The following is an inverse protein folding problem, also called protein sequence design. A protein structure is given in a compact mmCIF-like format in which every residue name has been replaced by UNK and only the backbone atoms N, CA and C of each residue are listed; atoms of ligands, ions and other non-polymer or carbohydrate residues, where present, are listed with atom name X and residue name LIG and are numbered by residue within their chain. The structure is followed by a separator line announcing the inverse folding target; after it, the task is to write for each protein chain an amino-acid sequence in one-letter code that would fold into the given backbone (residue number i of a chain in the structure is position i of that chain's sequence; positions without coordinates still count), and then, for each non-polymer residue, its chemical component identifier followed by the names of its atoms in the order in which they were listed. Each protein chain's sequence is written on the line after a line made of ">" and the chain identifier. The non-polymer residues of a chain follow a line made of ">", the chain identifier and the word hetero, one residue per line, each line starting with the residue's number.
data_IF_392050817360
#
_entry.id   IF_392050817360
#
_cell.length_a   1.000
_cell.length_b   1.000
_cell.length_c   1.000
_cell.angle_alpha   90.00
_cell.angle_beta   90.00
_cell.angle_gamma   90.00
#
_symmetry.space_group_name_H-M   'P 1'
#
loop_
_entity.id
_entity.type
_entity.pdbx_description
1 polymer ?
#
# COMPACT_ATOMS: atom_id res chain seq x y z
N UNK A 1 29.27 15.98 -10.88
CA UNK A 1 28.22 14.96 -10.29
C UNK A 1 27.32 15.67 -9.85
N UNK A 2 26.18 15.33 -9.43
CA UNK A 2 24.38 15.52 -9.54
C UNK A 2 24.31 16.60 -8.17
N UNK A 3 24.08 17.50 -8.15
CA UNK A 3 23.48 18.01 -6.60
C UNK A 3 22.26 17.18 -6.30
N UNK A 4 22.81 16.87 -5.06
CA UNK A 4 21.63 15.56 -4.77
C UNK A 4 20.26 16.22 -3.99
N UNK A 5 20.28 16.81 -3.16
CA UNK A 5 18.59 17.62 -3.33
C UNK A 5 17.92 18.05 -4.52
N UNK A 6 18.30 18.85 -5.37
CA UNK A 6 17.44 18.72 -6.64
C UNK A 6 17.47 17.75 -7.50
N UNK A 7 18.14 16.42 -7.61
CA UNK A 7 18.04 15.27 -8.36
C UNK A 7 17.35 14.71 -7.52
N UNK A 8 17.04 14.41 -5.97
CA UNK A 8 16.41 13.68 -5.62
C UNK A 8 15.16 14.34 -5.50
N UNK A 9 14.71 15.43 -5.48
CA UNK A 9 13.13 16.37 -5.28
C UNK A 9 12.44 16.02 -7.11
N UNK A 10 13.52 16.26 -8.07
CA UNK A 10 13.06 15.54 -9.35
C UNK A 10 12.92 14.39 -9.06
N UNK A 11 13.38 13.17 -8.93
CA UNK A 11 13.22 11.90 -8.82
C UNK A 11 11.39 11.75 -8.05
N UNK A 12 11.41 12.24 -6.71
CA UNK A 12 10.16 12.32 -5.99
C UNK A 12 8.81 12.74 -6.88
N UNK A 13 9.43 13.82 -7.68
CA UNK A 13 8.07 14.00 -8.64
C UNK A 13 7.86 13.10 -9.91
N UNK A 14 8.50 12.25 -10.66
CA UNK A 14 9.21 11.88 -11.28
C UNK A 14 7.74 10.35 -11.15
N UNK A 15 8.42 9.80 -9.51
CA UNK A 15 7.89 8.52 -9.23
C UNK A 15 6.38 8.70 -9.04
N UNK A 16 5.88 9.85 -8.19
CA UNK A 16 4.64 10.30 -8.16
C UNK A 16 3.65 10.46 -9.11
N UNK A 17 3.86 10.82 -10.38
CA UNK A 17 3.75 10.95 -11.61
C UNK A 17 3.46 9.20 -12.64
N UNK A 18 4.27 8.59 -12.43
CA UNK A 18 3.75 7.13 -12.63
C UNK A 18 3.21 6.76 -11.92
N UNK A 19 2.98 6.74 -10.27
CA UNK A 19 2.76 5.91 -9.24
C UNK A 19 1.00 6.51 -9.83
N UNK A 20 0.42 7.46 -10.46
CA UNK A 20 -0.79 8.20 -10.91
C UNK A 20 -1.18 7.06 -12.19
N UNK A 21 -0.25 7.12 -13.14
CA UNK A 21 -0.71 6.62 -14.67
C UNK A 21 0.32 5.57 -15.02
N UNK A 22 1.52 5.45 -14.35
CA UNK A 22 2.69 4.22 -14.85
C UNK A 22 2.56 3.09 -13.79
N UNK A 23 3.74 2.75 -14.08
CA UNK A 23 4.26 1.30 -13.74
C UNK A 23 4.64 1.56 -11.97
N UNK A 24 4.14 0.82 -10.97
CA UNK A 24 4.72 0.81 -9.66
C UNK A 24 5.46 -0.02 -9.35
N UNK A 25 6.15 -0.79 -10.07
CA UNK A 25 7.28 -1.25 -10.20
C UNK A 25 8.04 -0.28 -10.99
N UNK A 26 8.19 0.73 -11.54
CA UNK A 26 9.33 1.50 -11.75
C UNK A 26 9.36 2.63 -10.39
N UNK A 27 7.91 3.32 -9.94
CA UNK A 27 7.90 3.84 -9.06
C UNK A 27 8.82 3.51 -7.74
N UNK A 28 8.68 2.25 -7.42
CA UNK A 28 9.14 1.79 -6.22
C UNK A 28 10.82 0.96 -6.20
N UNK A 29 11.18 1.23 -7.84
CA UNK A 29 12.44 1.09 -7.82
C UNK A 29 13.34 2.63 -7.93
N UNK A 30 12.79 3.64 -7.80
CA UNK A 30 13.15 5.12 -7.87
C UNK A 30 12.74 5.30 -6.50
N UNK A 31 12.15 4.82 -5.65
CA UNK A 31 11.98 5.28 -4.60
C UNK A 31 13.26 4.93 -3.83
N UNK A 32 13.15 3.26 -3.96
CA UNK A 32 13.93 2.49 -3.37
C UNK A 32 15.58 2.84 -3.67
N UNK A 33 15.79 3.49 -4.76
CA UNK A 33 17.30 4.32 -5.30
C UNK A 33 17.37 5.07 -4.49
N UNK A 34 16.28 6.29 -3.91
CA UNK A 34 16.61 7.94 -3.08
C UNK A 34 16.71 7.11 -2.08
N UNK A 35 16.16 6.09 -1.36
CA UNK A 35 16.59 5.68 0.20
C UNK A 35 18.24 5.71 0.14
N UNK A 36 18.46 4.21 -0.78
CA UNK A 36 19.63 4.57 -1.03
C UNK A 36 20.95 5.44 -0.81
N UNK A 37 20.70 6.84 -1.97
CA UNK A 37 21.64 7.30 -2.42
C UNK A 37 21.36 8.64 -1.56
N UNK A 38 19.90 8.98 -1.00
CA UNK A 38 20.19 10.17 -0.36
C UNK A 38 20.65 10.11 1.42
N UNK A 39 21.17 11.21 1.74
CA UNK A 39 21.40 11.28 2.99
C UNK A 39 20.52 12.71 3.93
N UNK A 40 19.70 13.25 2.95
CA UNK A 40 18.73 13.88 3.28
C UNK A 40 17.27 13.31 4.44
N UNK A 41 17.37 14.01 5.28
CA UNK A 41 16.45 12.98 6.47
C UNK A 41 15.14 13.41 5.93
N UNK A 42 14.63 14.48 5.07
CA UNK A 42 13.51 14.84 4.60
C UNK A 42 12.80 13.50 3.28
N UNK A 43 14.12 13.64 2.34
CA UNK A 43 13.78 12.93 1.62
C UNK A 43 13.56 11.53 1.71
N UNK A 44 14.39 10.55 2.63
CA UNK A 44 14.78 9.39 3.01
C UNK A 44 12.87 9.41 3.57
N UNK A 45 12.45 9.91 4.80
CA UNK A 45 11.24 10.16 5.56
C UNK A 45 10.40 9.80 4.08
N UNK A 46 10.32 10.58 3.32
CA UNK A 46 9.34 10.76 2.04
C UNK A 46 9.56 9.75 1.09
N UNK A 47 10.59 9.49 0.72
CA UNK A 47 10.61 7.60 0.10
C UNK A 47 9.92 6.50 0.47
N UNK A 48 10.59 6.50 1.83
CA UNK A 48 9.64 5.76 2.92
C UNK A 48 8.28 5.45 2.65
N UNK A 49 7.90 6.60 2.93
CA UNK A 49 5.92 6.72 3.35
C UNK A 49 5.43 6.46 1.86
N UNK A 50 6.30 7.12 0.78
CA UNK A 50 5.80 6.17 -0.78
C UNK A 50 6.08 5.18 -0.82
N UNK A 51 7.22 4.67 -0.43
CA UNK A 51 6.78 2.80 -0.34
C UNK A 51 6.16 1.90 0.16
N UNK A 52 5.75 2.77 1.28
CA UNK A 52 4.66 1.69 2.09
C UNK A 52 3.19 1.83 1.50
N UNK A 53 2.83 3.67 0.70
CA UNK A 53 2.09 3.73 -0.01
C UNK A 53 1.53 2.73 -1.00
N UNK A 54 2.88 2.78 -2.11
CA UNK A 54 2.76 2.03 -3.06
C UNK A 54 2.28 0.51 -2.53
N UNK A 55 2.92 -0.29 -1.76
CA UNK A 55 2.83 -1.83 -1.04
C UNK A 55 1.52 -1.90 -0.63
N UNK A 56 0.58 -0.78 0.27
CA UNK A 56 -0.67 -0.29 -0.03
C UNK A 56 -1.64 -0.49 -1.15
N UNK A 57 -1.13 0.29 -2.13
CA UNK A 57 -2.28 -0.18 -3.31
C UNK A 57 -1.82 -1.41 -3.51
N UNK A 58 -0.81 -2.56 -4.07
CA UNK A 58 -0.64 -3.26 -4.11
C UNK A 58 -2.05 -4.34 -2.98
N UNK A 59 -1.85 -3.95 -1.47
CA UNK A 59 -2.54 -4.87 -0.99
C UNK A 59 -4.00 -4.14 -1.14
N UNK A 60 -4.62 -3.28 -1.37
CA UNK A 60 -5.76 -2.59 -1.25
C UNK A 60 -6.52 -3.33 -2.31
N UNK A 61 -5.54 -3.39 -3.30
CA UNK A 61 -6.29 -3.66 -4.76
C UNK A 61 -6.81 -5.53 -5.08
N UNK A 62 -5.85 -6.02 -4.17
CA UNK A 62 -5.90 -7.91 -3.51
C UNK A 62 -7.21 -7.95 -2.68
N UNK A 63 -7.13 -6.96 -1.81
CA UNK A 63 -8.17 -7.50 -0.76
C UNK A 63 -9.85 -7.01 -1.24
N UNK A 64 -9.85 -6.08 -2.23
CA UNK A 64 -10.65 -5.55 -3.00
C UNK A 64 -11.54 -6.67 -3.90
N UNK A 65 -10.35 -7.50 -4.62
CA UNK A 65 -10.69 -8.12 -5.46
C UNK A 65 -11.45 -9.41 -4.58
N UNK A 66 -11.10 -9.79 -3.65
CA UNK A 66 -11.41 -10.84 -2.76
C UNK A 66 -12.80 -10.59 -2.25
N UNK A 67 -12.98 -9.31 -1.69
CA UNK A 67 -14.38 -9.03 -1.22
C UNK A 67 -14.97 -8.93 -2.01
N UNK A 68 -15.12 -8.68 -3.62
CA UNK A 68 -15.90 -8.46 -4.56
C UNK A 68 -16.24 -10.05 -4.95
N UNK A 69 -15.41 -11.19 -4.73
CA UNK A 69 -15.40 -12.59 -5.17
C UNK A 69 -16.61 -12.84 -4.17
N UNK A 70 -16.36 -12.83 -2.84
CA UNK A 70 -16.89 -13.01 -1.32
C UNK A 70 -18.61 -12.38 -1.68
N UNK A 71 -18.16 -11.42 -2.07
CA UNK A 71 -19.75 -10.80 -2.55
C UNK A 71 -20.43 -11.84 -3.42
N UNK A 72 -19.90 -11.88 -4.80
CA UNK A 72 -20.59 -12.61 -5.77
C UNK A 72 -21.00 -13.90 -5.41
N UNK A 73 -20.46 -14.66 -4.41
CA UNK A 73 -20.21 -15.91 -3.77
C UNK A 73 -21.73 -16.32 -3.00
N UNK A 74 -21.29 -14.87 -2.29
CA UNK A 74 -22.46 -15.15 -1.09
C UNK A 74 -23.65 -14.31 -0.91
N UNK A 75 -23.92 -13.33 -1.83
CA UNK A 75 -25.03 -12.39 -2.24
C UNK A 75 -25.06 -11.01 -1.66
N UNK A 76 -23.35 -11.37 -0.55
CA UNK A 76 -23.32 -10.21 0.27
C UNK A 76 -21.95 -10.06 0.93
N UNK A 77 -21.53 -8.61 1.43
CA UNK A 77 -20.39 -8.08 1.80
C UNK A 77 -19.77 -9.19 2.83
N UNK A 78 -18.56 -9.08 3.03
CA UNK A 78 -17.86 -9.81 4.35
C UNK A 78 -18.31 -8.96 5.41
N UNK A 79 -18.54 -9.35 6.65
CA UNK A 79 -18.93 -8.74 7.89
C UNK A 79 -17.31 -8.57 8.48
N UNK A 80 -16.41 -8.96 8.26
CA UNK A 80 -15.21 -8.91 8.67
C UNK A 80 -13.75 -9.69 7.67
N UNK A 81 -12.71 -8.49 7.88
CA UNK A 81 -11.70 -9.61 7.33
C UNK A 81 -11.32 -11.17 7.48
N UNK A 82 -11.72 -11.28 8.72
CA UNK A 82 -11.59 -12.62 9.01
C UNK A 82 -11.97 -13.25 8.40
N UNK A 83 -13.90 -13.31 7.23
CA UNK A 83 -14.54 -14.03 6.58
C UNK A 83 -13.31 -14.29 5.13
N UNK A 84 -12.52 -13.28 4.94
CA UNK A 84 -11.86 -13.73 3.78
C UNK A 84 -9.87 -14.04 3.85
N UNK A 85 -9.80 -13.89 5.25
CA UNK A 85 -8.52 -14.86 5.61
C UNK A 85 -7.73 -15.46 4.60
N UNK A 86 -8.65 -16.75 4.69
CA UNK A 86 -7.89 -18.02 4.00
C UNK A 86 -8.15 -17.22 2.58
N UNK A 87 -8.75 -16.41 1.62
CA UNK A 87 -8.69 -16.54 0.42
C UNK A 87 -7.67 -15.67 0.17
N UNK A 88 -7.39 -14.43 1.02
CA UNK A 88 -6.45 -13.70 1.11
C UNK A 88 -4.57 -14.15 1.56
N UNK A 89 -4.92 -14.89 2.18
CA UNK A 89 -3.68 -15.96 2.25
C UNK A 89 -3.42 -16.88 0.88
N UNK A 90 -3.74 -16.58 0.04
CA UNK A 90 -3.92 -17.65 -0.92
C UNK A 90 -3.10 -16.80 -2.22
N UNK A 91 -3.55 -15.21 -1.85
CA UNK A 91 -3.00 -14.58 -3.10
C UNK A 91 -1.60 -13.79 -2.96
N UNK A 92 -0.84 -13.83 -4.00
CA UNK A 92 0.45 -13.36 -4.25
C UNK A 92 0.95 -11.86 -4.18
N UNK A 93 1.20 -11.46 -3.79
CA UNK A 93 1.14 -10.56 -3.96
C UNK A 93 2.65 -9.92 -4.09
N UNK A 94 3.04 -8.89 -5.47
CA UNK A 94 4.13 -8.20 -6.05
C UNK A 94 5.83 -8.46 -5.18
N UNK A 95 6.61 -9.27 -5.24
CA UNK A 95 7.93 -9.02 -4.64
C UNK A 95 7.71 -10.05 -3.47
N UNK A 96 6.62 -11.62 -3.63
CA UNK A 96 7.03 -12.41 -3.01
C UNK A 96 6.40 -11.84 -1.48
N UNK A 97 5.22 -10.78 -1.07
CA UNK A 97 5.16 -10.00 0.22
C UNK A 97 4.13 -11.08 0.60
N UNK A 98 3.63 -10.52 2.21
CA UNK A 98 2.67 -11.20 2.53
C UNK A 98 1.75 -10.40 3.21
N UNK A 99 0.26 -10.47 3.53
CA UNK A 99 -0.41 -9.32 4.33
C UNK A 99 0.06 -9.50 5.11
N UNK A 100 -0.08 -8.22 6.58
CA UNK A 100 0.48 -8.30 7.81
C UNK A 100 -0.77 -8.31 8.64
N UNK A 101 -0.87 -9.04 9.47
CA UNK A 101 -1.51 -8.94 10.96
C UNK A 101 -1.13 -8.71 12.34
N UNK A 102 -1.39 -8.22 12.85
CA UNK A 102 -1.13 -7.75 13.97
C UNK A 102 -1.08 -8.61 15.44
N UNK A 103 -0.42 -8.19 16.34
CA UNK A 103 -0.72 -8.96 17.62
C UNK A 103 -2.69 -9.46 18.26
N UNK A 104 -2.96 -8.62 17.46
CA UNK A 104 -4.57 -8.53 18.26
C UNK A 104 -5.28 -9.34 16.55
N UNK A 105 -4.52 -10.08 15.67
CA UNK A 105 -5.08 -10.64 14.92
C UNK A 105 -5.79 -9.64 13.19
N UNK A 106 -5.30 -8.42 13.76
CA UNK A 106 -6.33 -7.41 12.59
C UNK A 106 -4.97 -7.28 11.35
N UNK A 107 -5.78 -7.14 10.22
CA UNK A 107 -5.57 -6.95 8.84
C UNK A 107 -5.00 -5.53 8.96
N UNK A 108 -3.70 -5.43 8.82
CA UNK A 108 -2.83 -3.91 8.65
C UNK A 108 -2.32 -3.55 7.62
N UNK A 109 -1.71 -2.53 7.50
CA UNK A 109 -1.28 -1.58 6.45
C UNK A 109 0.30 -1.57 6.47
N UNK A 110 0.72 -1.34 5.66
CA UNK A 110 2.42 -1.12 5.80
C UNK A 110 3.02 -0.49 7.01
N UNK A 111 2.08 0.51 7.35
CA UNK A 111 2.51 1.13 8.39
C UNK A 111 2.11 0.92 9.87
N UNK A 112 1.14 -0.04 9.82
CA UNK A 112 1.01 -1.24 11.11
C UNK A 112 -0.12 -0.63 11.41
N UNK A 113 -0.91 0.38 10.61
CA UNK A 113 -2.28 0.53 11.07
C UNK A 113 -3.07 -0.12 10.56
N UNK A 114 -4.55 -0.18 11.14
CA UNK A 114 -5.64 -1.45 10.99
C UNK A 114 -6.36 -1.02 9.62
N UNK A 115 -6.54 -1.85 8.47
CA UNK A 115 -7.20 -1.58 7.52
C UNK A 115 -9.24 -1.48 8.06
N UNK A 116 -9.68 -0.97 7.35
CA UNK A 116 -11.23 -0.77 7.48
C UNK A 116 -11.90 -1.28 6.54
N UNK A 117 -12.59 -1.98 6.83
CA UNK A 117 -13.73 -2.68 6.38
C UNK A 117 -15.06 -1.92 5.38
N UNK A 118 -14.66 -1.35 4.68
CA UNK A 118 -16.43 -0.20 4.19
C UNK A 118 -17.42 -1.34 3.61
N UNK A 119 -18.06 -1.84 4.11
CA UNK A 119 -19.40 -2.45 4.10
C UNK A 119 -20.30 -2.24 3.06
N UNK A 120 -20.51 -0.36 3.05
CA UNK A 120 -21.16 -0.23 2.09
C UNK A 120 -21.23 -0.50 0.79
N UNK A 121 -19.91 0.14 0.44
CA UNK A 121 -19.19 -0.18 -0.85
C UNK A 121 -18.48 -1.74 -0.98
N UNK A 122 -18.33 -2.41 0.25
CA UNK A 122 -17.80 -3.52 -0.10
C UNK A 122 -15.89 -3.55 -0.39
N UNK A 123 -16.01 -2.53 -0.06
CA UNK A 123 -14.24 -2.21 -0.19
C UNK A 123 -13.12 -2.21 1.05
N UNK A 124 -11.99 -2.56 0.91
CA UNK A 124 -11.23 -2.02 1.99
C UNK A 124 -10.62 -0.43 1.89
N UNK A 125 -10.08 0.55 3.12
CA UNK A 125 -9.92 1.60 3.50
C UNK A 125 -9.08 1.45 4.19
N UNK A 126 -8.24 2.90 3.83
CA UNK A 126 -7.27 2.83 5.15
C UNK A 126 -7.58 4.16 6.17
N UNK A 127 -7.09 3.22 7.35
CA UNK A 127 -7.97 4.16 8.51
C UNK A 127 -7.26 5.67 9.06
N UNK A 128 -7.53 6.98 8.28
CA UNK A 128 -7.38 8.04 8.35
C UNK A 128 -6.58 8.81 9.57
N UNK A 129 -6.90 7.71 10.97
CA UNK A 129 -6.39 8.43 11.88
C UNK A 129 -5.45 7.76 12.58
N UNK A 130 -5.15 6.67 11.67
CA UNK A 130 -3.51 5.88 12.49
C UNK A 130 -3.00 5.42 11.21
N UNK A 131 -3.21 5.91 10.07
CA UNK A 131 -2.06 5.12 8.97
C UNK A 131 -1.31 6.26 8.70
N UNK A 132 0.04 5.89 8.32
CA UNK A 132 1.21 6.97 8.28
C UNK A 132 0.70 7.10 6.32
N UNK A 133 0.18 6.36 5.85
CA UNK A 133 0.04 6.43 4.56
C UNK A 133 -0.57 7.19 4.57
N UNK A 134 -0.38 8.56 3.28
CA UNK A 134 -1.38 9.30 2.93
C UNK A 134 -2.37 9.16 1.99
N UNK A 135 -3.32 9.77 2.54
CA UNK A 135 -4.71 9.33 2.02
C UNK A 135 -4.69 9.82 0.22
N UNK A 136 -5.43 9.06 -0.31
CA UNK A 136 -5.80 9.40 -1.64
C UNK A 136 -7.01 10.34 -2.00
#
# INVERSE_FOLDING_TARGET
>A
SQISGSSSFMQLMAASMRTEGGSRATSRAIYRQMLADSQDEAVTITAKRRLMGLDSLDEREAIDRVLADFKEKNGRCANSFGEIANALFQVQLPEGRAFRIDASRRLVDPSDAPYVLDKENCKVKLDPNKTAIALQ
#
